data_IF_014249109209
#
_entry.id   IF_014249109209
#
_cell.length_a   1.000
_cell.length_b   1.000
_cell.length_c   1.000
_cell.angle_alpha   90.00
_cell.angle_beta   90.00
_cell.angle_gamma   90.00
#
_symmetry.space_group_name_H-M   'P 1'
#
loop_
_entity.id
_entity.type
_entity.pdbx_description
1 polymer ?
#
# COMPACT_ATOMS: atom_id res chain seq x y z
N UNK A 1 -37.84 60.18 2.96
CA UNK A 1 -37.51 59.39 3.88
C UNK A 1 -36.17 58.51 3.05
N UNK A 2 -34.92 59.34 3.93
CA UNK A 2 -33.25 59.19 3.43
C UNK A 2 -33.40 57.23 4.16
N UNK A 3 -32.49 56.01 3.27
CA UNK A 3 -31.97 55.14 3.98
C UNK A 3 -31.11 55.25 3.21
N UNK A 4 -29.71 54.97 4.12
CA UNK A 4 -28.59 55.14 3.49
C UNK A 4 -28.22 53.59 3.43
N UNK A 5 -27.27 53.28 2.32
CA UNK A 5 -26.43 52.49 2.04
C UNK A 5 -25.27 52.32 2.10
N UNK A 6 -24.16 51.84 3.13
CA UNK A 6 -22.76 52.20 3.36
C UNK A 6 -22.49 50.98 2.41
N UNK A 7 -21.03 50.87 1.91
CA UNK A 7 -20.67 49.79 1.01
C UNK A 7 -19.54 49.45 2.15
N UNK A 8 -19.78 47.78 2.22
CA UNK A 8 -19.33 46.98 2.99
C UNK A 8 -18.04 46.39 2.28
N UNK A 9 -16.41 47.42 2.43
CA UNK A 9 -15.13 46.92 2.23
C UNK A 9 -15.02 45.83 3.01
N UNK A 10 -15.06 44.71 2.32
CA UNK A 10 -14.23 43.51 2.53
C UNK A 10 -13.15 43.12 1.99
N UNK A 11 -12.09 43.70 3.10
CA UNK A 11 -10.59 43.71 2.74
C UNK A 11 -10.08 42.52 2.68
N UNK A 12 -10.17 41.25 1.53
CA UNK A 12 -9.68 40.11 1.78
C UNK A 12 -8.28 39.89 2.12
N UNK A 13 -7.98 40.06 3.32
CA UNK A 13 -6.63 39.84 3.88
C UNK A 13 -5.95 38.59 3.21
N UNK A 14 -4.96 38.54 2.10
CA UNK A 14 -4.31 37.95 1.55
C UNK A 14 -3.12 37.73 2.44
N UNK A 15 -3.16 36.49 3.23
CA UNK A 15 -2.34 35.78 3.81
C UNK A 15 -1.63 35.03 2.99
N UNK A 16 -0.18 36.25 3.04
CA UNK A 16 0.80 35.49 1.91
C UNK A 16 1.61 34.69 2.95
N UNK A 17 0.85 33.68 3.21
CA UNK A 17 2.29 32.09 3.61
C UNK A 17 2.79 32.01 2.78
N UNK A 18 3.82 31.57 1.99
CA UNK A 18 4.23 30.30 1.69
C UNK A 18 3.79 29.14 1.15
N UNK A 19 3.80 28.48 0.46
CA UNK A 19 3.33 26.79 0.43
C UNK A 19 4.23 26.16 1.31
N UNK A 20 3.55 24.83 2.25
CA UNK A 20 4.76 24.17 2.85
C UNK A 20 5.59 23.64 2.21
N UNK A 21 6.79 24.23 3.31
CA UNK A 21 8.03 23.58 2.63
C UNK A 21 7.82 22.11 3.03
N UNK A 22 7.74 21.35 1.44
CA UNK A 22 8.15 19.81 1.61
C UNK A 22 9.50 19.24 1.49
N UNK A 23 10.32 20.34 2.47
CA UNK A 23 11.74 19.76 2.98
C UNK A 23 11.74 18.38 3.54
N UNK A 24 11.65 17.22 2.79
CA UNK A 24 12.36 15.83 3.38
C UNK A 24 13.58 15.94 4.35
N UNK A 25 12.50 15.33 5.57
CA UNK A 25 13.16 15.75 7.02
C UNK A 25 13.96 14.37 7.02
N UNK A 26 15.65 14.42 8.22
CA UNK A 26 16.07 12.95 8.35
C UNK A 26 15.06 12.15 9.29
N UNK A 27 13.77 13.12 9.73
CA UNK A 27 12.97 12.17 10.27
C UNK A 27 11.76 11.03 9.29
N UNK A 28 11.57 11.32 8.04
CA UNK A 28 11.20 10.80 6.80
C UNK A 28 11.75 9.88 6.48
N UNK A 29 13.08 9.56 6.64
CA UNK A 29 14.37 8.66 6.07
C UNK A 29 14.19 7.21 7.43
N UNK A 30 14.31 8.11 8.42
CA UNK A 30 13.91 7.24 9.36
C UNK A 30 12.78 6.35 9.60
N UNK A 31 11.58 7.02 9.25
CA UNK A 31 10.17 6.18 9.10
C UNK A 31 9.84 5.68 7.66
N UNK A 32 11.40 5.73 7.00
CA UNK A 32 11.00 4.66 5.24
C UNK A 32 11.85 3.28 5.85
N UNK A 33 12.92 4.10 6.58
CA UNK A 33 14.11 2.26 6.98
C UNK A 33 13.17 1.63 7.99
N UNK A 34 12.55 2.22 9.08
CA UNK A 34 11.75 1.70 9.96
C UNK A 34 10.75 0.88 8.76
N UNK A 35 10.03 0.97 8.24
CA UNK A 35 8.83 0.54 7.43
C UNK A 35 9.64 -0.64 7.29
N UNK A 36 10.45 -0.14 6.26
CA UNK A 36 11.13 -1.75 5.18
C UNK A 36 11.78 -2.56 6.28
N UNK A 37 12.02 -2.38 7.54
CA UNK A 37 12.83 -3.21 8.41
C UNK A 37 11.47 -4.02 9.17
N UNK A 38 10.07 -3.68 9.16
CA UNK A 38 9.00 -4.05 9.40
C UNK A 38 8.53 -5.10 8.36
N UNK A 39 8.34 -4.63 6.89
CA UNK A 39 8.15 -5.47 6.29
C UNK A 39 8.75 -7.18 6.02
N UNK A 40 10.12 -6.77 6.42
CA UNK A 40 10.58 -8.13 6.26
C UNK A 40 10.39 -8.76 8.14
N UNK A 41 10.01 -8.42 8.51
CA UNK A 41 9.61 -9.31 10.10
C UNK A 41 8.27 -9.77 9.54
N UNK A 42 7.35 -8.76 8.93
CA UNK A 42 6.30 -8.90 8.84
C UNK A 42 5.92 -9.83 7.65
N UNK A 43 6.92 -10.20 6.49
CA UNK A 43 6.90 -11.10 5.93
C UNK A 43 6.95 -12.94 6.32
N UNK A 44 8.22 -13.20 7.75
CA UNK A 44 8.39 -13.74 8.31
C UNK A 44 7.14 -14.64 9.43
N UNK A 45 6.36 -13.46 9.97
CA UNK A 45 5.18 -13.42 10.67
C UNK A 45 4.36 -14.32 9.75
N UNK A 46 4.11 -13.41 9.03
CA UNK A 46 2.83 -14.09 7.79
C UNK A 46 3.37 -15.35 7.44
N UNK A 47 4.24 -16.06 7.16
CA UNK A 47 5.15 -17.44 7.15
C UNK A 47 4.75 -18.29 8.40
N UNK A 48 4.61 -17.73 9.35
CA UNK A 48 4.23 -18.75 10.37
C UNK A 48 3.00 -18.29 10.25
N UNK A 49 2.08 -17.70 10.45
CA UNK A 49 0.25 -17.76 10.58
C UNK A 49 -0.05 -18.68 9.35
N UNK A 50 0.60 -18.52 8.33
CA UNK A 50 0.33 -19.49 7.10
C UNK A 50 0.26 -21.25 7.34
N UNK A 51 1.34 -20.94 8.11
CA UNK A 51 1.93 -22.37 9.00
C UNK A 51 0.60 -22.81 10.31
N UNK A 52 0.62 -21.79 11.15
CA UNK A 52 -0.32 -22.01 12.48
C UNK A 52 -1.51 -22.83 11.54
N UNK A 53 -2.36 -21.81 10.26
CA UNK A 53 -3.38 -22.55 10.25
C UNK A 53 -3.39 -23.38 9.36
N UNK A 54 -1.92 -23.96 8.81
CA UNK A 54 -2.23 -25.53 8.11
C UNK A 54 -1.96 -26.35 9.35
N UNK A 55 -1.80 -26.35 10.62
CA UNK A 55 -1.55 -27.12 11.62
C UNK A 55 -3.08 -26.99 12.57
N UNK A 56 -3.81 -26.28 12.27
CA UNK A 56 -5.33 -26.05 12.67
C UNK A 56 -5.79 -27.38 11.69
N UNK A 57 -5.54 -26.56 10.44
CA UNK A 57 -6.14 -27.44 9.31
C UNK A 57 -6.45 -29.01 9.24
N UNK A 58 -4.70 -29.62 9.76
CA UNK A 58 -4.79 -31.19 9.96
C UNK A 58 -4.95 -31.42 11.08
N UNK A 59 -4.99 -31.02 12.00
CA UNK A 59 -5.12 -31.28 13.32
C UNK A 59 -6.93 -31.42 13.50
N UNK A 60 -7.74 -31.31 12.37
CA UNK A 60 -9.07 -31.24 11.98
C UNK A 60 -9.63 -32.53 11.53
N UNK A 61 -10.37 -33.64 12.05
CA UNK A 61 -10.45 -34.75 11.28
C UNK A 61 -11.83 -33.94 10.47
N UNK A 62 -12.28 -33.33 10.75
CA UNK A 62 -13.95 -33.07 9.50
C UNK A 62 -13.45 -31.67 8.58
N UNK A 63 -12.64 -30.84 8.54
CA UNK A 63 -12.78 -30.49 7.50
C UNK A 63 -12.45 -30.81 6.42
N UNK A 64 -13.00 -30.58 5.21
CA UNK A 64 -13.35 -30.85 3.85
C UNK A 64 -11.58 -30.71 2.99
N UNK A 65 -10.93 -31.75 2.57
CA UNK A 65 -9.74 -31.31 1.66
C UNK A 65 -9.75 -30.34 1.17
N UNK A 66 -11.13 -29.65 0.25
CA UNK A 66 -10.93 -28.89 -0.50
C UNK A 66 -10.61 -27.48 0.45
N UNK A 67 -10.47 -27.17 1.31
CA UNK A 67 -10.35 -25.77 2.41
C UNK A 67 -9.01 -25.93 2.74
N UNK A 68 -8.35 -27.26 2.71
CA UNK A 68 -7.06 -27.83 2.75
C UNK A 68 -6.58 -26.88 1.56
N UNK A 69 -6.64 -27.81 0.46
CA UNK A 69 -6.26 -27.19 -0.66
C UNK A 69 -6.27 -25.47 -1.14
N UNK A 70 -7.83 -25.07 -1.02
CA UNK A 70 -7.82 -23.82 -1.06
C UNK A 70 -6.50 -22.63 -0.09
N UNK A 71 -6.54 -22.83 1.20
CA UNK A 71 -5.38 -22.51 1.94
C UNK A 71 -4.12 -22.25 1.23
N UNK A 72 -3.53 -23.65 0.75
CA UNK A 72 -2.44 -23.96 0.29
C UNK A 72 -2.38 -23.06 -1.04
N UNK A 73 -3.43 -23.11 -1.87
CA UNK A 73 -3.42 -22.02 -3.23
C UNK A 73 -2.95 -20.58 -2.86
N UNK A 74 -3.54 -19.98 -1.99
CA UNK A 74 -3.80 -18.65 -0.96
C UNK A 74 -2.32 -18.59 -0.29
N UNK A 75 -1.37 -19.59 0.04
CA UNK A 75 -0.28 -19.44 0.78
C UNK A 75 1.09 -19.20 -0.62
N UNK A 76 0.34 -20.06 -1.71
CA UNK A 76 1.31 -20.28 -2.81
C UNK A 76 0.95 -18.89 -4.15
N UNK A 77 -0.15 -18.19 -4.15
CA UNK A 77 -0.36 -17.53 -4.45
C UNK A 77 0.31 -16.14 -3.47
N UNK A 78 0.12 -15.76 -2.21
CA UNK A 78 1.04 -15.15 -1.30
C UNK A 78 2.32 -14.93 -1.76
N UNK A 79 2.91 -16.10 -1.60
CA UNK A 79 4.22 -16.50 -1.89
C UNK A 79 4.91 -16.25 -3.28
N UNK A 80 4.02 -15.89 -4.08
CA UNK A 80 4.55 -15.92 -6.16
C UNK A 80 3.96 -14.06 -6.00
N UNK A 81 3.36 -13.71 -5.31
CA UNK A 81 3.14 -12.05 -5.48
C UNK A 81 4.20 -10.71 -4.68
N UNK A 82 5.01 -11.62 -3.22
CA UNK A 82 5.71 -11.48 -2.76
C UNK A 82 6.93 -11.71 -3.16
N UNK A 83 7.77 -12.46 -4.54
CA UNK A 83 8.42 -12.58 -5.21
C UNK A 83 8.34 -12.04 -6.35
N UNK A 84 7.34 -11.52 -6.60
CA UNK A 84 7.46 -10.67 -7.58
C UNK A 84 7.49 -9.09 -7.47
N UNK A 85 7.22 -8.86 -5.71
CA UNK A 85 7.42 -7.69 -5.08
C UNK A 85 8.61 -7.44 -5.01
N UNK A 86 9.20 -8.82 -4.46
CA UNK A 86 10.85 -8.00 -4.28
C UNK A 86 11.71 -7.77 -5.53
N UNK A 87 11.17 -8.74 -6.96
CA UNK A 87 11.69 -8.86 -8.06
C UNK A 87 11.73 -7.02 -8.57
N UNK A 88 10.06 -6.69 -8.45
CA UNK A 88 10.06 -5.07 -8.89
C UNK A 88 11.14 -4.23 -8.10
N UNK A 89 11.16 -4.14 -6.69
CA UNK A 89 11.72 -3.80 -5.38
C UNK A 89 13.61 -3.97 -6.39
N UNK A 90 13.82 -4.59 -6.74
CA UNK A 90 15.36 -5.00 -7.06
C UNK A 90 15.47 -3.99 -9.04
N UNK A 91 14.27 -4.30 -9.68
CA UNK A 91 14.03 -3.62 -10.52
C UNK A 91 14.34 -2.02 -10.77
N UNK A 92 13.54 -1.58 -9.69
CA UNK A 92 13.42 -0.22 -8.97
C UNK A 92 14.81 0.07 -8.63
N UNK A 93 15.18 -0.63 -8.02
CA UNK A 93 17.08 0.17 -8.00
C UNK A 93 17.90 -0.29 -8.24
N UNK A 94 17.40 -1.12 -9.47
CA UNK A 94 18.39 -0.92 -11.04
C UNK A 94 18.21 0.15 -11.63
N UNK A 95 17.07 0.72 -11.81
CA UNK A 95 16.49 1.95 -12.06
C UNK A 95 17.01 3.11 -11.70
N UNK A 96 17.22 2.97 -9.90
CA UNK A 96 17.54 4.34 -9.58
C UNK A 96 18.97 4.64 -9.34
N UNK A 97 19.80 3.35 -9.30
CA UNK A 97 21.42 3.54 -9.73
C UNK A 97 21.56 3.85 -10.72
N UNK A 98 21.08 3.48 -12.15
CA UNK A 98 21.28 4.12 -13.52
C UNK A 98 20.98 5.68 -13.12
N UNK A 99 20.16 6.80 -12.21
CA UNK A 99 19.77 7.45 -12.16
C UNK A 99 20.93 8.36 -11.73
N UNK A 100 21.48 7.48 -9.83
CA UNK A 100 22.80 7.65 -8.96
C UNK A 100 23.67 8.16 -10.07
N UNK A 101 24.27 6.87 -10.93
CA UNK A 101 25.17 6.35 -11.79
C UNK A 101 25.50 7.85 -12.70
N UNK A 102 24.26 8.18 -13.42
CA UNK A 102 23.69 9.45 -14.80
C UNK A 102 23.77 10.68 -14.13
N UNK A 103 22.86 11.11 -13.62
CA UNK A 103 22.12 12.26 -13.14
C UNK A 103 22.39 13.32 -12.12
N UNK A 104 23.47 12.30 -10.97
CA UNK A 104 24.02 12.69 -9.95
C UNK A 104 25.29 13.32 -10.51
N UNK A 105 26.42 13.00 -11.50
CA UNK A 105 27.56 13.17 -11.98
C UNK A 105 27.47 14.11 -12.64
N UNK A 106 25.87 14.36 -13.92
CA UNK A 106 25.73 15.50 -14.57
C UNK A 106 25.29 16.53 -13.96
N UNK A 107 24.82 16.22 -12.81
CA UNK A 107 24.50 18.41 -11.59
C UNK A 107 25.92 18.65 -11.44
N UNK A 108 26.95 17.96 -11.40
CA UNK A 108 28.46 18.52 -10.98
C UNK A 108 29.19 18.36 -12.69
N UNK A 109 29.04 18.06 -13.93
CA UNK A 109 30.22 17.87 -14.81
C UNK A 109 29.21 18.90 -15.69
N UNK A 110 30.00 19.29 -16.63
CA UNK A 110 29.90 20.67 -17.42
C UNK A 110 29.36 20.16 -18.61
N UNK A 111 28.28 19.18 -18.76
CA UNK A 111 27.72 18.62 -19.87
C UNK A 111 26.74 19.88 -20.44
N UNK A 112 26.32 19.78 -21.76
CA UNK A 112 25.87 21.14 -22.22
C UNK A 112 24.03 20.64 -21.89
N UNK A 113 23.01 21.60 -21.44
CA UNK A 113 21.88 21.92 -20.98
C UNK A 113 20.94 20.50 -22.23
N UNK A 114 20.87 20.54 -22.55
CA UNK A 114 20.43 19.83 -24.14
C UNK A 114 20.57 18.53 -23.58
N UNK A 115 21.94 18.32 -23.33
CA UNK A 115 22.16 16.44 -22.94
C UNK A 115 21.12 16.49 -21.60
N UNK A 116 21.86 17.79 -20.57
CA UNK A 116 20.88 16.67 -19.42
C UNK A 116 19.60 17.14 -19.50
N UNK A 117 18.66 17.85 -19.95
CA UNK A 117 17.29 17.76 -20.43
C UNK A 117 17.02 16.04 -21.14
N UNK A 118 17.63 15.63 -22.28
CA UNK A 118 17.54 14.70 -22.78
C UNK A 118 17.27 13.81 -22.04
N UNK A 119 18.31 13.22 -21.01
CA UNK A 119 18.91 11.96 -19.75
C UNK A 119 17.59 12.57 -18.70
N UNK A 120 17.06 13.61 -18.17
CA UNK A 120 15.70 13.87 -17.33
C UNK A 120 14.39 13.28 -18.13
N UNK A 121 14.23 13.55 -18.97
CA UNK A 121 13.15 13.22 -20.01
C UNK A 121 12.98 11.64 -19.84
N UNK A 122 14.67 10.98 -20.36
CA UNK A 122 14.52 9.38 -20.54
C UNK A 122 13.95 8.93 -19.09
N UNK A 123 14.61 9.73 -17.79
CA UNK A 123 14.76 9.25 -16.59
C UNK A 123 12.43 9.55 -16.03
N UNK A 124 12.26 10.32 -16.61
CA UNK A 124 10.46 10.58 -15.90
C UNK A 124 10.04 9.45 -16.98
N UNK A 125 10.22 9.63 -18.69
CA UNK A 125 9.92 8.19 -19.05
C UNK A 125 9.32 7.36 -18.63
N UNK A 126 10.32 6.51 -17.49
CA UNK A 126 10.61 5.42 -17.23
C UNK A 126 9.58 5.00 -15.63
N UNK A 127 9.53 6.33 -15.28
CA UNK A 127 8.77 6.09 -13.62
C UNK A 127 7.36 5.74 -13.59
N UNK A 128 6.82 6.16 -15.21
CA UNK A 128 5.05 5.62 -15.02
C UNK A 128 4.87 4.36 -15.09
N UNK A 129 5.80 3.55 -15.70
CA UNK A 129 6.05 1.67 -16.05
C UNK A 129 6.23 1.26 -14.61
N UNK A 130 7.02 1.66 -13.61
CA UNK A 130 7.36 1.24 -12.14
C UNK A 130 6.16 1.78 -11.25
N UNK A 131 5.44 2.76 -11.55
CA UNK A 131 4.51 2.86 -11.05
C UNK A 131 3.29 1.77 -11.32
N UNK A 132 2.90 1.79 -12.67
CA UNK A 132 1.97 1.00 -13.18
C UNK A 132 2.00 -0.60 -12.15
N UNK A 133 3.74 -1.06 -12.58
CA UNK A 133 4.17 -2.07 -11.54
C UNK A 133 3.68 -2.35 -10.08
N UNK A 134 3.75 -1.26 -9.57
CA UNK A 134 3.70 -1.35 -8.40
C UNK A 134 1.60 -1.25 -7.96
N UNK A 135 1.26 -0.99 -8.39
CA UNK A 135 -0.12 -0.77 -8.54
C UNK A 135 -0.68 -1.92 -8.81
N UNK A 136 -0.24 -2.71 -9.67
CA UNK A 136 -0.55 -4.21 -9.69
C UNK A 136 -0.62 -5.00 -8.54
N UNK A 137 0.74 -5.01 -8.42
CA UNK A 137 0.71 -5.75 -7.17
C UNK A 137 0.79 -5.62 -5.76
N UNK A 138 -0.05 -4.09 -5.25
CA UNK A 138 -0.93 -3.65 -4.47
C UNK A 138 -2.69 -4.18 -4.77
N UNK A 139 -2.59 -4.06 -5.81
CA UNK A 139 -4.18 -5.08 -5.85
C UNK A 139 -4.12 -6.08 -5.68
N UNK A 140 -2.89 -7.30 -6.43
CA UNK A 140 -2.73 -8.52 -5.92
C UNK A 140 -2.80 -8.64 -4.31
N UNK A 141 -1.77 -7.96 -3.53
CA UNK A 141 -2.17 -7.95 -2.19
C UNK A 141 -3.66 -7.68 -1.88
N UNK A 142 -4.07 -6.95 -1.98
CA UNK A 142 -5.68 -6.66 -1.90
C UNK A 142 -6.21 -7.76 -1.88
N UNK A 143 -6.50 -8.38 -3.23
CA UNK A 143 -6.72 -9.56 -3.11
C UNK A 143 -6.66 -10.74 -2.54
N UNK A 144 -5.62 -10.73 -2.37
CA UNK A 144 -5.21 -12.22 -0.74
C UNK A 144 -5.35 -11.63 -0.11
N UNK A 145 -5.87 -10.51 0.56
CA UNK A 145 -6.57 -10.11 1.80
C UNK A 145 -8.15 -10.59 2.21
N UNK A 146 -8.86 -10.13 1.18
CA UNK A 146 -9.96 -10.36 1.03
C UNK A 146 -10.37 -12.15 1.38
N UNK A 147 -9.77 -13.14 -0.25
CA UNK A 147 -9.59 -14.27 0.35
C UNK A 147 -9.33 -14.86 1.14
N UNK A 148 -8.27 -14.86 1.99
CA UNK A 148 -8.25 -15.08 3.17
C UNK A 148 -9.28 -14.36 4.59
N UNK A 149 -9.91 -13.42 4.26
CA UNK A 149 -11.18 -12.58 5.10
C UNK A 149 -12.56 -13.67 4.59
N UNK A 150 -12.08 -14.14 3.18
CA UNK A 150 -13.51 -14.63 3.18
C UNK A 150 -13.20 -16.71 3.39
N UNK A 151 -11.69 -17.16 3.39
CA UNK A 151 -11.78 -18.14 3.77
C UNK A 151 -12.03 -18.57 5.52
N UNK A 152 -11.50 -17.61 6.20
CA UNK A 152 -12.19 -17.55 7.75
C UNK A 152 -13.77 -18.21 7.93
N UNK A 153 -14.51 -17.04 7.21
CA UNK A 153 -15.96 -17.32 7.19
C UNK A 153 -16.02 -18.30 6.68
N UNK A 154 -15.45 -19.49 5.72
CA UNK A 154 -15.82 -20.74 5.16
C UNK A 154 -15.41 -21.52 6.05
N UNK A 155 -13.99 -21.74 6.76
CA UNK A 155 -13.76 -22.29 7.93
C UNK A 155 -14.40 -22.48 9.20
N UNK A 156 -15.25 -21.34 9.41
CA UNK A 156 -16.33 -20.69 10.36
C UNK A 156 -17.29 -21.81 10.48
N UNK A 157 -17.84 -21.74 8.89
CA UNK A 157 -19.52 -22.63 8.41
C UNK A 157 -19.09 -24.06 8.36
N UNK A 158 -17.82 -24.38 8.35
CA UNK A 158 -17.82 -25.74 7.90
C UNK A 158 -17.58 -26.29 9.02
N UNK A 159 -17.16 -25.60 10.33
CA UNK A 159 -17.22 -26.00 11.80
C UNK A 159 -18.68 -25.96 12.56
N UNK A 160 -19.17 -25.59 11.67
CA UNK A 160 -20.43 -25.40 12.38
C UNK A 160 -22.01 -26.14 11.61
N UNK A 161 -21.20 -26.50 10.36
CA UNK A 161 -22.10 -27.30 9.62
C UNK A 161 -21.96 -29.19 9.85
N UNK A 162 -22.09 -28.64 11.11
CA UNK A 162 -22.45 -30.65 11.65
C UNK A 162 -23.86 -31.05 11.42
N UNK A 163 -24.95 -29.99 10.71
CA UNK A 163 -26.10 -30.24 11.11
C UNK A 163 -27.17 -29.74 9.36
N UNK A 164 -26.09 -29.34 8.78
CA UNK A 164 -26.81 -28.91 7.35
C UNK A 164 -26.15 -29.85 6.23
N UNK A 165 -26.86 -29.70 4.79
CA UNK A 165 -26.72 -30.43 3.65
C UNK A 165 -25.21 -29.52 2.97
N UNK A 166 -24.16 -30.06 2.75
CA UNK A 166 -22.60 -30.29 2.56
C UNK A 166 -23.09 -29.43 1.58
N UNK A 167 -23.84 -29.04 0.26
CA UNK A 167 -24.00 -28.67 -0.90
C UNK A 167 -24.68 -27.29 -1.66
N UNK A 168 -25.29 -26.82 -0.24
CA UNK A 168 -26.04 -25.53 -0.86
C UNK A 168 -25.26 -24.31 -0.12
N UNK A 169 -24.48 -24.62 0.94
CA UNK A 169 -23.65 -23.15 1.69
C UNK A 169 -22.48 -23.22 0.47
N UNK A 170 -21.49 -23.89 -0.09
CA UNK A 170 -20.48 -23.64 -0.98
C UNK A 170 -20.72 -23.04 -2.11
N UNK A 171 -22.02 -23.14 -2.85
CA UNK A 171 -22.41 -22.69 -3.75
C UNK A 171 -23.00 -21.23 -3.17
N UNK A 172 -23.77 -21.15 -2.57
CA UNK A 172 -23.91 -19.67 -1.52
C UNK A 172 -22.65 -18.59 -1.53
N UNK A 173 -21.47 -19.17 -1.02
CA UNK A 173 -20.42 -18.34 -0.88
C UNK A 173 -19.78 -18.15 -1.90
N UNK A 174 -19.67 -19.50 -3.00
CA UNK A 174 -19.13 -18.83 -4.32
C UNK A 174 -19.85 -17.50 -4.82
N UNK A 175 -21.26 -17.49 -4.97
CA UNK A 175 -21.90 -16.56 -5.34
C UNK A 175 -22.11 -15.11 -4.34
N UNK A 176 -22.00 -15.33 -3.43
CA UNK A 176 -21.97 -13.94 -2.59
C UNK A 176 -20.22 -13.20 -2.39
N UNK A 177 -19.28 -14.39 -2.61
CA UNK A 177 -17.81 -13.78 -3.48
C UNK A 177 -17.61 -13.48 -4.69
N UNK A 178 -18.69 -13.69 -5.76
CA UNK A 178 -18.73 -13.12 -7.34
C UNK A 178 -19.00 -11.46 -6.63
N UNK A 179 -20.46 -11.51 -6.10
CA UNK A 179 -20.90 -10.51 -5.76
C UNK A 179 -20.34 -9.45 -5.25
N UNK A 180 -19.77 -9.46 -4.05
CA UNK A 180 -18.58 -8.71 -3.14
C UNK A 180 -17.80 -8.09 -3.70
N UNK A 181 -16.99 -9.10 -4.76
CA UNK A 181 -16.01 -8.41 -5.38
C UNK A 181 -16.37 -7.62 -6.25
N UNK A 182 -17.54 -8.00 -7.11
CA UNK A 182 -18.20 -7.11 -8.08
C UNK A 182 -18.44 -5.58 -7.37
N UNK A 183 -19.13 -5.47 -6.54
CA UNK A 183 -19.56 -4.70 -5.63
C UNK A 183 -18.34 -3.56 -5.04
N UNK A 184 -17.45 -4.54 -4.29
CA UNK A 184 -16.55 -4.47 -3.98
C UNK A 184 -15.63 -3.27 -5.21
N UNK A 185 -15.11 -3.90 -6.19
CA UNK A 185 -14.62 -3.13 -7.40
C UNK A 185 -15.20 -2.22 -7.99
N UNK A 186 -16.57 -2.14 -7.78
CA UNK A 186 -17.57 -0.66 -8.20
C UNK A 186 -17.15 -0.01 -7.21
N UNK A 187 -16.78 0.05 -5.48
CA UNK A 187 -16.85 0.68 -4.80
C UNK A 187 -15.46 1.06 -4.70
N UNK A 188 -14.77 0.90 -5.02
CA UNK A 188 -12.78 0.81 -5.40
C UNK A 188 -13.07 1.80 -7.13
N UNK A 189 -13.75 1.70 -7.31
CA UNK A 189 -13.34 2.57 -8.32
C UNK A 189 -14.16 3.65 -8.12
N UNK A 190 -15.60 3.61 -7.97
CA UNK A 190 -15.50 4.45 -7.17
C UNK A 190 -15.18 5.82 -6.19
N UNK A 191 -14.28 5.16 -5.15
CA UNK A 191 -13.33 5.19 -4.61
C UNK A 191 -11.82 6.18 -4.98
N UNK A 192 -12.22 5.79 -6.24
CA UNK A 192 -10.53 6.04 -7.18
C UNK A 192 -10.57 7.00 -7.96
N UNK A 193 -11.91 7.06 -8.33
CA UNK A 193 -12.78 8.43 -9.28
C UNK A 193 -12.85 9.48 -8.24
N UNK A 194 -13.08 9.48 -6.79
CA UNK A 194 -13.44 10.33 -6.37
C UNK A 194 -12.39 10.91 -5.51
N UNK A 195 -10.73 10.39 -5.52
CA UNK A 195 -9.68 10.56 -4.87
C UNK A 195 -8.96 11.03 -6.35
N UNK A 196 -9.50 10.72 -7.50
CA UNK A 196 -9.09 11.61 -8.55
C UNK A 196 -9.66 12.76 -9.34
N UNK A 197 -11.14 13.07 -8.58
CA UNK A 197 -11.67 14.02 -8.71
C UNK A 197 -11.16 14.88 -7.24
N UNK A 198 -11.16 14.86 -6.63
CA UNK A 198 -10.41 15.19 -4.99
C UNK A 198 -8.78 15.81 -5.79
N UNK A 199 -8.29 15.27 -6.12
CA UNK A 199 -6.69 15.64 -6.20
C UNK A 199 -7.03 16.88 -7.39
N UNK A 200 -7.85 16.70 -8.33
CA UNK A 200 -8.37 17.94 -9.80
C UNK A 200 -8.67 18.76 -8.74
N UNK A 201 -9.22 18.87 -7.60
CA UNK A 201 -10.14 19.84 -7.14
C UNK A 201 -9.14 20.25 -5.74
N UNK A 202 -8.49 19.30 -5.30
CA UNK A 202 -7.51 19.90 -4.11
C UNK A 202 -6.80 20.39 -4.91
N UNK A 203 -6.11 20.44 -5.77
CA UNK A 203 -4.76 21.02 -6.69
C UNK A 203 -5.77 22.61 -6.81
N UNK A 204 -6.50 23.38 -6.49
CA UNK A 204 -7.19 24.50 -6.67
C UNK A 204 -7.27 25.12 -5.54
N UNK A 205 -7.50 24.60 -3.80
CA UNK A 205 -7.83 24.35 -3.13
C UNK A 205 -6.98 24.22 -1.52
N UNK A 206 -6.59 25.42 -1.10
CA UNK A 206 -5.57 25.58 0.05
C UNK A 206 -6.10 24.69 1.45
N UNK A 207 -7.09 24.50 2.08
CA UNK A 207 -7.23 23.61 2.98
C UNK A 207 -8.77 23.22 3.24
N UNK A 208 -8.76 21.56 3.31
CA UNK A 208 -9.63 20.92 3.81
C UNK A 208 -10.21 20.26 4.63
N UNK A 209 -10.78 20.50 6.17
CA UNK A 209 -11.51 20.11 7.14
C UNK A 209 -12.22 19.23 6.67
N UNK A 210 -12.23 17.79 6.87
CA UNK A 210 -13.38 16.50 6.69
C UNK A 210 -13.54 16.20 8.18
N UNK A 211 -14.83 16.11 8.57
CA UNK A 211 -15.18 15.29 9.67
C UNK A 211 -16.00 14.43 8.91
N UNK A 212 -15.87 13.36 8.71
CA UNK A 212 -17.45 12.56 8.49
C UNK A 212 -16.92 11.03 8.54
N UNK A 213 -18.21 10.10 9.42
CA UNK A 213 -18.28 8.74 9.54
C UNK A 213 -18.02 8.63 11.16
N UNK A 214 -18.64 8.28 11.77
CA UNK A 214 -18.83 8.04 13.20
C UNK A 214 -19.82 6.47 12.45
N UNK A 215 -19.24 5.28 12.23
CA UNK A 215 -19.84 4.51 12.22
C UNK A 215 -19.10 3.02 12.59
N UNK A 216 -19.44 2.45 13.79
CA UNK A 216 -19.14 1.31 14.39
C UNK A 216 -20.17 0.09 14.21
N UNK A 217 -19.58 -1.19 13.97
CA UNK A 217 -20.21 -2.25 13.26
C UNK A 217 -19.87 -3.33 14.71
N UNK A 218 -20.70 -3.30 15.85
CA UNK A 218 -20.11 -4.27 17.22
C UNK A 218 -21.17 -5.53 16.29
N UNK A 219 -20.57 -7.12 16.01
CA UNK A 219 -21.19 -8.05 16.24
C UNK A 219 -21.23 -9.12 17.59
N UNK A 220 -21.92 -8.87 18.22
CA UNK A 220 -22.31 -9.57 19.61
C UNK A 220 -22.86 -11.21 19.78
N UNK A 221 -21.89 -11.79 19.47
CA UNK A 221 -22.21 -13.50 19.28
C UNK A 221 -22.38 -13.82 20.58
N UNK A 222 -23.42 -14.00 20.78
CA UNK A 222 -24.01 -14.91 22.32
C UNK A 222 -23.32 -15.81 22.33
N UNK A 223 -22.59 -16.38 23.41
CA UNK A 223 -21.96 -17.31 23.98
C UNK A 223 -23.20 -18.19 24.75
N UNK A 224 -22.70 -19.65 23.92
CA UNK A 224 -24.16 -20.67 24.48
C UNK A 224 -22.65 -21.57 25.31
N UNK A 225 -22.86 -21.76 26.71
CA UNK A 225 -22.18 -22.68 27.58
C UNK A 225 -22.29 -24.01 26.81
N UNK A 226 -20.71 -24.93 26.74
CA UNK A 226 -20.23 -26.20 26.64
C UNK A 226 -20.90 -27.10 27.77
N UNK A 227 -21.38 -27.96 27.05
CA UNK A 227 -21.64 -29.14 27.54
C UNK A 227 -20.02 -30.47 27.14
N UNK A 228 -19.23 -30.65 28.19
CA UNK A 228 -18.18 -30.79 28.57
C UNK A 228 -18.20 -32.39 27.63
N UNK A 229 -16.91 -32.73 26.63
CA UNK A 229 -16.23 -33.98 26.87
C UNK A 229 -14.94 -33.82 25.85
N UNK A 230 -14.20 -34.80 26.38
CA UNK A 230 -13.02 -35.20 25.68
C UNK A 230 -11.70 -34.47 25.63
N UNK A 231 -10.30 -34.47 25.90
CA UNK A 231 -9.08 -33.68 25.66
C UNK A 231 -8.81 -33.99 23.65
N UNK A 232 -9.67 -32.48 23.55
CA UNK A 232 -9.01 -32.41 22.07
C UNK A 232 -9.65 -30.71 21.53
N UNK A 233 -8.75 -29.99 21.46
CA UNK A 233 -9.56 -28.59 21.05
C UNK A 233 -10.57 -28.84 20.28
N UNK A 234 -11.53 -27.71 20.92
CA UNK A 234 -13.01 -27.74 20.40
C UNK A 234 -13.22 -27.26 18.93
N UNK A 235 -13.64 -27.84 17.90
CA UNK A 235 -14.57 -27.11 16.94
C UNK A 235 -14.58 -25.63 16.90
N UNK A 236 -14.91 -25.17 17.86
CA UNK A 236 -15.45 -23.76 17.98
C UNK A 236 -13.97 -23.27 18.94
N UNK A 237 -13.11 -24.01 19.47
CA UNK A 237 -11.79 -23.01 19.35
C UNK A 237 -10.67 -23.21 18.39
N UNK A 238 -10.58 -24.24 17.44
CA UNK A 238 -10.29 -24.46 16.28
C UNK A 238 -10.36 -23.11 15.34
N UNK A 239 -11.69 -23.38 15.10
CA UNK A 239 -12.45 -21.95 14.47
C UNK A 239 -12.27 -20.97 14.62
N UNK A 240 -12.29 -20.48 16.54
CA UNK A 240 -11.39 -19.18 16.79
C UNK A 240 -10.32 -18.76 16.32
N UNK A 241 -9.10 -19.71 16.55
CA UNK A 241 -7.91 -19.53 16.76
C UNK A 241 -7.37 -19.32 14.77
N UNK A 242 -8.02 -19.80 13.84
CA UNK A 242 -7.75 -19.86 13.03
C UNK A 242 -8.28 -18.40 12.13
N UNK A 243 -9.58 -17.67 12.51
CA UNK A 243 -10.22 -16.74 12.15
C UNK A 243 -8.96 -15.66 12.98
N UNK A 244 -8.54 -15.64 14.26
CA UNK A 244 -7.59 -14.81 14.71
C UNK A 244 -6.47 -14.81 13.65
N UNK A 245 -5.86 -15.81 13.57
CA UNK A 245 -4.73 -15.71 12.95
C UNK A 245 -4.60 -14.97 11.07
N UNK A 246 -6.08 -15.67 10.28
CA UNK A 246 -6.36 -14.89 9.54
C UNK A 246 -6.51 -13.10 9.40
N UNK A 247 -6.92 -12.66 10.66
CA UNK A 247 -7.05 -11.47 11.16
C UNK A 247 -5.82 -11.01 11.40
N UNK A 248 -4.87 -11.00 11.86
CA UNK A 248 -3.37 -11.08 12.14
C UNK A 248 -3.10 -11.07 10.69
N UNK A 249 -3.03 -12.06 9.79
CA UNK A 249 -2.33 -11.96 8.63
C UNK A 249 -3.28 -10.89 7.55
N UNK A 250 -4.43 -10.69 7.42
CA UNK A 250 -5.12 -9.58 6.70
C UNK A 250 -4.29 -8.27 7.85
N UNK A 251 -4.06 -8.18 8.49
CA UNK A 251 -3.57 -6.66 9.13
C UNK A 251 -2.03 -6.56 9.28
N UNK A 252 -1.70 -7.82 9.26
CA UNK A 252 -0.44 -7.67 8.50
C UNK A 252 0.55 -7.13 6.76
N UNK A 253 -0.64 -8.04 5.96
CA UNK A 253 -1.04 -7.88 4.78
C UNK A 253 -1.31 -6.19 4.68
N UNK A 254 -1.81 -5.85 5.06
CA UNK A 254 -2.47 -4.11 4.82
C UNK A 254 -0.70 -3.23 5.17
N UNK A 255 -0.33 -3.74 6.56
CA UNK A 255 0.98 -3.31 6.84
C UNK A 255 2.27 -3.07 5.73
N UNK A 256 2.10 -3.77 4.66
CA UNK A 256 2.82 -3.68 3.44
C UNK A 256 2.24 -2.87 2.77
N UNK A 257 1.17 -2.40 2.55
CA UNK A 257 0.70 -1.05 2.07
C UNK A 257 1.42 -0.02 2.48
N UNK A 258 1.49 0.01 3.71
CA UNK A 258 1.71 1.61 4.08
C UNK A 258 3.58 1.58 4.21
N UNK A 259 4.49 0.75 4.07
CA UNK A 259 5.47 0.85 3.80
C UNK A 259 5.87 1.23 2.05
N UNK A 260 5.12 0.25 1.40
CA UNK A 260 5.05 0.96 0.18
C UNK A 260 4.27 2.11 -0.26
N UNK A 261 3.31 2.66 0.47
CA UNK A 261 3.01 4.30 0.16
C UNK A 261 4.48 5.04 0.33
N UNK A 262 5.34 4.99 1.66
CA UNK A 262 6.14 5.55 1.96
C UNK A 262 7.36 5.54 0.67
N UNK A 263 7.46 4.62 0.26
CA UNK A 263 8.24 4.25 -1.19
C UNK A 263 8.02 4.81 -2.58
N UNK A 264 6.44 5.27 -2.48
CA UNK A 264 6.00 5.66 -3.57
C UNK A 264 5.58 7.07 -3.49
N UNK A 265 5.67 7.87 -2.01
CA UNK A 265 5.83 9.38 -1.36
C UNK A 265 7.21 9.56 -2.12
N UNK A 266 7.86 9.06 -1.95
CA UNK A 266 9.41 9.29 -2.09
C UNK A 266 10.16 9.23 -3.46
N UNK A 267 9.46 7.91 -4.06
CA UNK A 267 9.24 8.33 -5.69
C UNK A 267 8.74 9.62 -6.16
N UNK A 268 7.48 9.62 -6.07
CA UNK A 268 6.31 11.47 -6.48
C UNK A 268 7.63 12.59 -5.72
N UNK A 269 8.18 12.17 -4.71
CA UNK A 269 9.02 13.71 -4.46
C UNK A 269 10.44 13.53 -5.70
N UNK A 270 10.96 12.51 -5.79
CA UNK A 270 12.06 12.46 -6.70
C UNK A 270 11.36 12.93 -7.91
N UNK A 271 9.98 12.38 -8.64
CA UNK A 271 10.04 12.95 -9.76
C UNK A 271 9.64 13.90 -10.00
N UNK A 272 8.82 14.93 -8.71
CA UNK A 272 8.62 16.03 -8.74
C UNK A 272 10.39 17.35 -9.06
N UNK A 273 11.04 17.01 -7.99
CA UNK A 273 12.24 17.35 -8.24
C UNK A 273 13.10 17.72 -9.26
N UNK A 274 13.33 16.09 -10.20
CA UNK A 274 13.54 15.83 -11.26
C UNK A 274 12.59 16.52 -12.38
N UNK A 275 11.32 16.60 -11.98
CA UNK A 275 10.76 17.57 -13.18
C UNK A 275 10.80 19.28 -13.21
N UNK A 276 11.01 19.77 -11.97
CA UNK A 276 11.65 20.67 -11.76
C UNK A 276 13.02 21.23 -12.36
N UNK A 277 13.84 20.18 -11.99
CA UNK A 277 15.24 20.61 -12.76
C UNK A 277 15.14 20.24 -14.83
N UNK A 278 14.07 19.29 -14.74
CA UNK A 278 13.93 19.97 -16.46
C UNK A 278 13.30 20.88 -17.15
N UNK A 279 12.04 21.59 -16.41
CA UNK A 279 12.15 22.69 -16.56
C UNK A 279 12.44 23.65 -16.35
N UNK A 280 13.71 23.75 -16.02
CA UNK A 280 14.64 25.12 -16.00
C UNK A 280 15.27 25.42 -17.39
N UNK A 281 15.30 26.92 -17.51
CA UNK A 281 16.01 27.29 -18.97
C UNK A 281 17.64 27.73 -18.96
N UNK A 282 17.56 27.87 -19.90
CA UNK A 282 19.59 28.16 -20.08
C UNK A 282 19.96 29.22 -19.20
N UNK A 283 19.60 29.94 -18.75
CA UNK A 283 19.88 31.18 -17.91
C UNK A 283 20.25 30.84 -16.22
N UNK A 284 21.85 31.45 -16.16
CA UNK A 284 22.27 31.23 -14.90
C UNK A 284 21.82 31.34 -13.49
N UNK A 285 20.70 31.80 -13.55
CA UNK A 285 19.14 31.75 -12.54
C UNK A 285 18.67 30.28 -12.38
N UNK A 286 18.19 29.80 -13.42
CA UNK A 286 17.51 28.53 -13.85
C UNK A 286 18.66 27.71 -13.88
N UNK A 287 19.55 27.45 -14.20
CA UNK A 287 21.05 26.44 -14.01
C UNK A 287 21.06 26.36 -12.01
N UNK A 288 20.75 27.62 -11.67
CA UNK A 288 21.26 27.46 -9.80
C UNK A 288 20.15 26.67 -9.81
N UNK A 289 18.93 26.95 -9.88
CA UNK A 289 17.71 26.27 -9.67
C UNK A 289 17.12 24.94 -10.09
N UNK A 290 17.73 24.24 -11.19
CA UNK A 290 17.79 23.14 -11.67
C UNK A 290 19.00 22.09 -10.87
N UNK A 291 20.14 22.59 -10.34
CA UNK A 291 21.28 22.11 -9.63
C UNK A 291 20.92 22.06 -8.21
N UNK A 292 20.14 23.32 -7.52
CA UNK A 292 19.40 22.69 -6.40
C UNK A 292 18.19 21.54 -5.62
N UNK A 293 17.28 21.22 -7.21
CA UNK A 293 16.40 20.31 -7.39
C UNK A 293 17.22 19.24 -8.03
N UNK A 294 17.97 19.12 -8.47
CA UNK A 294 18.73 17.77 -8.85
C UNK A 294 19.70 17.26 -7.16
N UNK A 295 20.17 18.13 -6.55
CA UNK A 295 20.72 17.75 -5.25
C UNK A 295 19.78 17.54 -4.49
N UNK A 296 18.31 18.18 -4.25
CA UNK A 296 17.54 17.43 -3.25
C UNK A 296 17.29 16.37 -4.12
N UNK A 297 16.87 15.81 -5.36
CA UNK A 297 16.80 14.13 -5.55
C UNK A 297 17.71 13.42 -5.20
N UNK A 298 18.47 13.70 -5.30
CA UNK A 298 19.81 13.02 -5.05
C UNK A 298 19.38 12.56 -3.42
N UNK A 299 19.41 13.19 -2.34
CA UNK A 299 18.94 13.14 -0.86
C UNK A 299 17.86 12.13 -1.14
N UNK A 300 16.91 12.06 -1.44
CA UNK A 300 15.73 10.90 -1.42
C UNK A 300 15.76 9.62 -2.28
N UNK A 301 16.99 10.10 -3.54
CA UNK A 301 17.45 8.59 -4.15
C UNK A 301 18.26 7.27 -3.01
N UNK A 302 18.91 8.00 -2.34
CA UNK A 302 20.15 7.44 -1.50
C UNK A 302 19.24 6.40 -0.44
N UNK A 303 18.41 6.87 0.37
CA UNK A 303 17.73 5.90 1.33
C UNK A 303 16.98 5.44 0.83
N UNK A 304 16.20 5.67 -0.17
CA UNK A 304 15.16 5.00 -0.86
C UNK A 304 15.42 3.69 -1.56
N UNK A 305 16.82 3.98 -2.99
CA UNK A 305 17.88 3.14 -3.09
C UNK A 305 18.11 1.83 -2.31
N UNK A 306 18.98 2.24 -0.93
CA UNK A 306 19.66 1.80 0.05
C UNK A 306 17.86 0.78 0.34
N UNK A 307 16.95 1.30 0.84
CA UNK A 307 15.81 0.54 1.14
C UNK A 307 15.16 -0.51 0.57
N UNK A 308 15.22 -0.34 -1.10
CA UNK A 308 14.61 -1.36 -1.65
C UNK A 308 15.65 -2.60 -2.14
N UNK A 309 16.80 -1.83 -2.08
CA UNK A 309 17.84 -2.56 -2.28
C UNK A 309 17.86 -3.61 -1.01
N UNK A 310 18.33 -3.42 -0.15
CA UNK A 310 18.45 -4.57 1.23
C UNK A 310 16.91 -5.04 1.02
N UNK A 311 15.87 -4.54 1.27
CA UNK A 311 14.40 -5.46 0.79
C UNK A 311 14.23 -6.14 -0.34
N UNK A 312 14.93 -6.20 -1.68
CA UNK A 312 14.98 -6.87 -2.68
C UNK A 312 15.93 -8.38 -2.06
N UNK A 313 16.80 -7.89 -1.09
CA UNK A 313 17.52 -8.81 -1.09
C UNK A 313 17.46 -9.94 0.53
N UNK A 314 16.32 -9.56 0.82
CA UNK A 314 15.86 -9.87 2.37
C UNK A 314 16.40 -9.78 3.38
N UNK A 315 17.28 -8.45 3.51
CA UNK A 315 18.00 -8.16 4.63
C UNK A 315 17.81 -6.30 4.95
N UNK A 316 18.19 -6.33 6.09
CA UNK A 316 16.99 -4.59 6.85
C UNK A 316 18.46 -3.72 6.25
N UNK A 317 17.61 -2.43 5.77
CA UNK A 317 17.87 -1.43 5.67
C UNK A 317 19.21 -1.15 6.73
N UNK A 318 20.53 -0.37 6.79
CA UNK A 318 21.31 0.18 7.48
C UNK A 318 21.40 1.86 8.01
#
# INVERSE_FOLDING_TARGET
>A
MLMSREPFSAAMEQTNDPPPSYSISDSDFGKLKDAFRTLNADHKDIQQLFKSVDTELEGTQHIEQGLKQEWEELRKKYNRVFRKLQRNASRCVTFLNGYTEILVPTSISPIPFTQKQFMLNKFLETIPVHEEEAEELEACFDDIVHEIEAFQLKVASALRGKDEPTGAWARFWNGVGELCVSIWNAVYKLLVMILKCFGSLLSHIKAVKLSCFAISFSIELREYSTLASTPGKSDQAIAAEVKQDCKLLAEKLDGFKGAWHLAWLNCSNLKTYVQMAQTADSTPAASALSDTSLAKAAMVLVPLTECLRSYSEGKDPQ
#
